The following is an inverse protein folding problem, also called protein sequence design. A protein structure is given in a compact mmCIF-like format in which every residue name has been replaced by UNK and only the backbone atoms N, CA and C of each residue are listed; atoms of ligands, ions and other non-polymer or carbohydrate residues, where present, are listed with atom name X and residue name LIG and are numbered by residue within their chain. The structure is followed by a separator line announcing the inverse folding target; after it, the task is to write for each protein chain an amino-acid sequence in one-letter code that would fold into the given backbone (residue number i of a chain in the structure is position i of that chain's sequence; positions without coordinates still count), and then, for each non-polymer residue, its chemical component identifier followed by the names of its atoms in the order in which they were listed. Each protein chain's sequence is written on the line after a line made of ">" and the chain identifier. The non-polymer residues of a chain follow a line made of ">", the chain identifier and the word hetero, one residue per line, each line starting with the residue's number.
data_IF_072166787782
#
_entry.id   IF_072166787782
#
_cell.length_a   1.000
_cell.length_b   1.000
_cell.length_c   1.000
_cell.angle_alpha   90.00
_cell.angle_beta   90.00
_cell.angle_gamma   90.00
#
_symmetry.space_group_name_H-M   'P 1'
#
loop_
_entity.id
_entity.type
_entity.pdbx_description
1 polymer ?
#
# COMPACT_ATOMS: atom_id res chain seq x y z
N UNK A 1 9.40 -3.42 4.13
CA UNK A 1 7.79 -2.71 3.54
C UNK A 1 6.94 -4.01 3.33
N UNK A 2 5.06 -3.12 3.77
CA UNK A 2 4.30 -4.27 3.49
C UNK A 2 2.94 -2.86 3.38
N UNK A 3 2.76 -2.94 1.89
CA UNK A 3 2.29 -2.42 1.21
C UNK A 3 0.77 -2.40 1.63
N UNK A 4 -0.26 -0.99 1.88
CA UNK A 4 -1.32 -0.73 2.20
C UNK A 4 -2.02 -1.28 2.13
N UNK A 5 -3.29 -1.60 2.81
CA UNK A 5 -4.45 -2.72 2.46
C UNK A 5 -6.06 -1.90 3.09
N UNK A 6 -6.97 -2.00 2.42
CA UNK A 6 -8.44 -1.60 2.80
C UNK A 6 -8.59 -2.29 4.57
N UNK A 7 -8.88 -1.37 5.17
CA UNK A 7 -9.34 -1.87 6.76
C UNK A 7 -10.48 -2.92 6.71
N UNK A 8 -11.80 -2.58 5.68
CA UNK A 8 -12.54 -3.44 5.73
C UNK A 8 -12.83 -4.72 5.49
N UNK A 9 -11.75 -5.27 4.34
CA UNK A 9 -10.96 -5.95 3.86
C UNK A 9 -10.25 -6.99 5.51
N UNK A 10 -9.42 -6.21 5.57
CA UNK A 10 -8.53 -6.86 6.82
C UNK A 10 -9.40 -7.23 7.60
N UNK A 11 -10.26 -6.48 7.88
CA UNK A 11 -11.62 -6.83 9.31
C UNK A 11 -12.27 -7.74 8.83
N UNK A 12 -12.51 -8.67 7.75
CA UNK A 12 -13.35 -9.49 7.01
C UNK A 12 -12.29 -10.63 7.02
N UNK A 13 -11.53 -10.27 6.81
CA UNK A 13 -10.17 -11.87 6.86
C UNK A 13 -9.89 -12.13 7.98
N UNK A 14 -9.80 -11.12 9.42
CA UNK A 14 -9.63 -11.23 10.41
C UNK A 14 -10.74 -11.80 11.03
N UNK A 15 -11.81 -11.82 10.43
CA UNK A 15 -13.32 -12.16 11.34
C UNK A 15 -13.67 -13.68 10.65
N UNK A 16 -13.55 -13.84 9.67
CA UNK A 16 -13.20 -15.34 8.87
C UNK A 16 -12.68 -16.53 9.32
N UNK A 17 -10.82 -16.10 9.94
CA UNK A 17 -10.15 -16.41 11.20
C UNK A 17 -10.53 -16.90 12.34
N UNK A 18 -11.56 -15.82 13.07
CA UNK A 18 -11.86 -15.55 14.60
C UNK A 18 -13.11 -16.78 14.24
N UNK A 19 -13.86 -17.26 13.03
CA UNK A 19 -14.92 -18.10 13.03
C UNK A 19 -14.24 -19.60 12.64
N UNK A 20 -13.23 -19.92 11.70
CA UNK A 20 -12.83 -20.51 11.43
C UNK A 20 -10.73 -20.43 11.61
N UNK A 21 -10.63 -20.53 12.36
CA UNK A 21 -9.52 -20.88 12.62
C UNK A 21 -8.09 -21.43 12.26
N UNK A 22 -8.72 -22.28 10.99
CA UNK A 22 -8.16 -23.30 9.93
C UNK A 22 -7.67 -22.53 8.98
N UNK A 23 -8.48 -21.65 8.87
CA UNK A 23 -8.63 -20.70 7.34
C UNK A 23 -7.18 -20.55 6.58
N UNK A 24 -6.92 -21.54 5.62
CA UNK A 24 -5.71 -21.09 4.76
C UNK A 24 -5.70 -19.83 3.96
N UNK A 25 -4.45 -19.48 3.60
CA UNK A 25 -4.20 -18.25 2.97
C UNK A 25 -4.86 -17.91 1.78
N UNK A 26 -4.60 -18.56 1.38
CA UNK A 26 -5.53 -18.85 -0.60
C UNK A 26 -7.72 -18.41 0.19
N UNK A 27 -7.69 -18.78 1.06
CA UNK A 27 -9.22 -18.50 1.48
C UNK A 27 -9.45 -17.13 2.16
N UNK A 28 -8.22 -16.69 2.46
CA UNK A 28 -8.06 -15.63 3.52
C UNK A 28 -8.13 -14.32 1.98
N UNK A 29 -7.28 -14.82 1.46
CA UNK A 29 -7.30 -14.18 -0.10
C UNK A 29 -8.70 -13.58 -0.54
N UNK A 30 -9.64 -14.30 -0.62
CA UNK A 30 -10.88 -14.26 -1.39
C UNK A 30 -11.38 -13.18 -0.60
N UNK A 31 -10.92 -12.28 0.78
CA UNK A 31 -12.06 -11.23 1.21
C UNK A 31 -10.79 -10.27 1.49
N UNK A 32 -9.46 -10.81 1.30
CA UNK A 32 -8.65 -9.33 1.02
C UNK A 32 -7.17 -10.02 -0.16
N UNK A 33 -7.83 -9.61 -1.02
CA UNK A 33 -7.09 -10.19 -2.77
C UNK A 33 -5.90 -9.40 -2.56
N UNK A 34 -5.72 -8.31 -1.90
CA UNK A 34 -4.57 -7.31 -2.27
C UNK A 34 -4.46 -6.38 -1.34
N UNK A 35 -3.27 -5.27 -1.82
CA UNK A 35 -2.79 -4.28 -0.99
C UNK A 35 -3.47 -3.38 -1.64
N UNK A 36 -4.15 -2.44 -1.38
CA UNK A 36 -5.01 -0.95 -1.51
C UNK A 36 -4.27 -0.16 -0.93
N UNK A 37 -3.68 1.08 -2.51
CA UNK A 37 -3.14 2.01 -2.47
C UNK A 37 -4.10 3.53 -2.38
N UNK A 38 -4.07 4.55 -1.73
CA UNK A 38 -4.79 5.23 -1.31
C UNK A 38 -4.76 6.69 -3.27
N UNK A 39 -3.60 6.09 -3.94
CA UNK A 39 -3.65 6.39 -5.40
C UNK A 39 -3.82 5.52 -5.91
N UNK A 40 -4.46 6.28 -7.07
CA UNK A 40 -4.92 5.17 -8.50
C UNK A 40 -3.04 4.21 -9.07
N UNK A 41 -3.37 3.49 -8.70
CA UNK A 41 -2.05 2.22 -8.87
C UNK A 41 -2.42 1.27 -9.08
N UNK A 42 -1.31 -0.24 -10.21
CA UNK A 42 -1.70 -0.66 -10.81
C UNK A 42 -0.25 -1.73 -10.16
N UNK A 43 -1.10 -3.21 -9.68
CA UNK A 43 0.14 -4.11 -9.15
C UNK A 43 0.36 -4.87 -10.59
N UNK A 44 1.64 -4.93 -10.94
CA UNK A 44 2.19 -5.72 -11.89
C UNK A 44 2.46 -6.88 -12.17
N UNK A 45 2.66 -7.26 -10.87
CA UNK A 45 3.76 -8.40 -10.69
C UNK A 45 2.69 -9.89 -9.99
N UNK A 46 1.04 -9.51 -10.57
CA UNK A 46 0.61 -10.57 -10.53
C UNK A 46 0.44 -11.94 -9.87
N UNK A 47 0.68 -13.20 -9.98
CA UNK A 47 0.65 -14.38 -9.48
C UNK A 47 1.55 -14.29 -7.89
N UNK A 48 2.78 -13.64 -8.25
CA UNK A 48 3.84 -13.59 -7.27
C UNK A 48 2.82 -12.94 -5.58
N UNK A 49 1.67 -12.01 -5.55
CA UNK A 49 1.21 -11.81 -4.80
C UNK A 49 0.70 -12.64 -3.71
N UNK A 50 -0.06 -13.75 -4.47
CA UNK A 50 -0.67 -14.81 -3.34
C UNK A 50 0.90 -15.51 -2.74
N UNK A 51 2.01 -15.84 -3.09
CA UNK A 51 3.30 -16.47 -2.77
C UNK A 51 3.95 -15.33 -1.68
N UNK A 52 3.90 -14.09 -1.80
CA UNK A 52 4.23 -13.36 -1.09
C UNK A 52 3.21 -13.39 0.38
N UNK A 53 2.28 -13.45 0.29
CA UNK A 53 0.70 -13.59 1.12
C UNK A 53 1.14 -14.86 2.22
N UNK A 54 1.38 -16.23 1.26
CA UNK A 54 1.65 -17.41 2.35
C UNK A 54 3.28 -17.31 2.63
N UNK A 55 3.84 -17.08 1.98
CA UNK A 55 5.69 -16.67 2.64
C UNK A 55 6.23 -15.91 3.56
N UNK A 56 5.06 -14.71 3.04
CA UNK A 56 5.59 -13.61 4.47
C UNK A 56 6.56 -12.21 3.58
N UNK A 57 7.61 -12.51 2.28
CA UNK A 57 8.56 -12.26 1.60
C UNK A 57 7.90 -12.44 0.26
N UNK A 58 8.92 -10.67 -0.71
CA UNK A 58 9.02 -11.11 -2.00
C UNK A 58 9.03 -9.83 -2.28
N UNK A 59 8.73 -9.41 -4.06
CA UNK A 59 8.83 -8.13 -4.51
C UNK A 59 7.40 -7.81 -5.16
N UNK A 60 7.25 -6.56 -4.94
CA UNK A 60 5.72 -5.90 -5.70
C UNK A 60 6.12 -4.96 -6.36
N UNK A 61 5.78 -4.80 -7.69
CA UNK A 61 6.00 -3.98 -8.21
C UNK A 61 4.43 -3.00 -8.33
N UNK A 62 5.00 -1.85 -8.04
CA UNK A 62 3.57 -0.98 -8.20
C UNK A 62 3.76 0.02 -9.27
N UNK A 63 2.94 0.29 -10.27
CA UNK A 63 3.15 1.21 -11.53
C UNK A 63 1.86 2.69 -11.05
N UNK A 64 2.67 3.75 -11.64
CA UNK A 64 1.40 4.78 -11.03
C UNK A 64 0.13 4.84 -12.79
N UNK A 65 -0.58 5.35 -12.69
CA UNK A 65 -1.62 5.94 -13.93
C UNK A 65 -1.20 6.74 -14.77
N UNK A 66 -1.35 6.58 -15.64
CA UNK A 66 -1.42 7.45 -17.12
C UNK A 66 -2.64 7.65 -18.15
N UNK A 67 -2.66 8.90 -18.64
CA UNK A 67 -3.29 8.63 -19.89
C UNK A 67 -2.92 9.37 -21.30
N UNK A 68 -3.63 9.12 -22.40
CA UNK A 68 -2.75 9.78 -23.17
C UNK A 68 -3.75 10.49 -24.24
N UNK A 69 -3.68 12.01 -24.37
CA UNK A 69 -4.05 12.98 -25.15
C UNK A 69 -4.10 13.49 -26.10
N UNK A 70 -4.94 13.29 -26.87
CA UNK A 70 -4.46 13.91 -28.17
C UNK A 70 -4.89 15.57 -27.87
N UNK A 71 -3.48 16.25 -28.30
CA UNK A 71 -3.77 17.57 -28.46
C UNK A 71 -3.69 18.58 -30.25
N UNK A 72 -4.25 17.78 -31.08
CA UNK A 72 -4.55 18.35 -32.07
C UNK A 72 -3.63 18.15 -33.43
N UNK A 73 -3.62 18.13 -34.54
CA UNK A 73 -2.64 18.80 -35.25
C UNK A 73 -1.35 17.59 -35.28
N UNK A 74 -1.68 16.30 -35.23
CA UNK A 74 -1.60 15.05 -34.60
C UNK A 74 -0.53 14.83 -33.73
N UNK A 75 -0.35 15.53 -32.97
CA UNK A 75 0.83 15.19 -31.73
C UNK A 75 -0.12 15.10 -30.32
N UNK A 76 0.55 14.19 -29.66
CA UNK A 76 -0.08 13.67 -28.49
C UNK A 76 0.72 14.08 -27.34
N UNK A 77 0.15 14.33 -26.08
CA UNK A 77 0.80 14.28 -25.08
C UNK A 77 0.00 12.85 -23.64
N UNK A 78 1.24 12.80 -22.98
CA UNK A 78 1.02 11.83 -22.16
C UNK A 78 0.73 12.69 -20.56
N UNK A 79 -0.08 12.33 -19.80
CA UNK A 79 -0.47 13.13 -18.68
C UNK A 79 -0.28 12.08 -17.26
N UNK A 80 0.33 12.18 -16.69
CA UNK A 80 0.88 11.05 -15.52
C UNK A 80 -0.64 11.49 -14.26
N UNK A 81 -1.14 10.95 -14.53
CA UNK A 81 -2.76 11.16 -13.19
C UNK A 81 -2.33 10.87 -12.17
N UNK A 82 -1.13 9.29 -11.36
CA UNK A 82 -0.62 9.30 -10.40
C UNK A 82 0.88 8.55 -10.22
N UNK A 83 1.27 8.35 -9.22
CA UNK A 83 2.94 8.02 -9.11
C UNK A 83 2.90 6.83 -8.53
N UNK A 84 3.53 5.65 -8.22
CA UNK A 84 3.45 4.86 -6.87
C UNK A 84 3.21 4.90 -5.95
N UNK A 85 2.87 4.90 -5.21
CA UNK A 85 2.30 4.68 -3.29
C UNK A 85 4.13 4.53 -2.64
N UNK A 86 4.67 5.25 -2.51
CA UNK A 86 5.78 5.31 -1.20
C UNK A 86 5.63 5.98 -0.06
N UNK A 87 5.88 5.81 0.78
CA UNK A 87 6.61 5.99 2.35
C UNK A 87 7.24 7.20 2.37
N UNK A 88 7.75 7.30 1.44
CA UNK A 88 9.40 8.13 1.27
C UNK A 88 9.20 9.33 -0.15
N UNK A 89 9.86 10.54 0.36
CA UNK A 89 10.05 11.49 -1.48
C UNK A 89 9.81 10.27 -2.42
N UNK A 90 10.30 9.73 -2.59
CA UNK A 90 10.26 8.57 -3.87
C UNK A 90 8.72 8.02 -4.71
N UNK A 91 7.78 8.87 -4.37
CA UNK A 91 6.76 8.76 -4.69
C UNK A 91 6.39 10.29 -4.69
N UNK A 92 7.26 10.78 -5.15
CA UNK A 92 7.30 12.39 -5.48
C UNK A 92 7.25 12.86 -6.88
N UNK A 93 6.17 14.13 -7.28
CA UNK A 93 6.33 14.57 -8.64
C UNK A 93 7.44 14.98 -8.68
N UNK A 94 8.11 16.24 -8.19
CA UNK A 94 9.49 16.62 -8.26
C UNK A 94 10.59 15.57 -8.35
N UNK A 95 10.55 14.16 -8.19
CA UNK A 95 11.53 13.62 -7.78
C UNK A 95 11.17 12.43 -9.07
N UNK A 96 9.75 12.75 -10.07
CA UNK A 96 9.60 12.12 -11.36
C UNK A 96 10.22 13.21 -12.57
N UNK A 97 9.97 13.95 -12.05
CA UNK A 97 10.62 15.42 -13.07
C UNK A 97 12.03 15.24 -12.87
N UNK A 98 12.45 15.13 -11.76
CA UNK A 98 14.35 15.20 -11.88
C UNK A 98 14.70 14.27 -13.07
N UNK A 99 14.09 13.06 -12.66
CA UNK A 99 14.26 11.54 -13.11
C UNK A 99 14.16 11.78 -14.58
N UNK A 100 13.09 12.15 -14.80
CA UNK A 100 12.81 12.00 -16.03
C UNK A 100 13.56 13.54 -17.28
N UNK A 101 14.10 14.40 -16.51
CA UNK A 101 14.98 15.33 -17.20
C UNK A 101 16.23 15.38 -17.21
N UNK A 102 17.09 14.14 -16.70
CA UNK A 102 18.29 13.92 -16.48
C UNK A 102 18.41 12.58 -17.29
N UNK A 103 17.08 11.24 -17.78
CA UNK A 103 16.92 10.94 -18.49
C UNK A 103 16.97 11.51 -20.18
N UNK A 104 16.24 12.43 -20.26
CA UNK A 104 16.10 13.14 -21.51
C UNK A 104 17.59 13.60 -21.51
N UNK A 105 18.37 14.28 -20.93
CA UNK A 105 19.27 15.09 -21.06
C UNK A 105 20.76 13.87 -21.49
N UNK A 106 20.11 12.72 -20.92
CA UNK A 106 21.18 10.97 -21.08
C UNK A 106 20.99 10.69 -22.57
N UNK A 107 19.84 11.21 -23.12
CA UNK A 107 19.51 10.48 -24.44
C UNK A 107 18.66 9.12 -24.13
N UNK A 108 18.38 8.66 -23.06
CA UNK A 108 17.80 7.36 -22.68
C UNK A 108 16.58 7.42 -23.12
N UNK A 109 15.91 8.82 -22.51
CA UNK A 109 14.12 9.06 -23.52
C UNK A 109 14.24 9.90 -24.20
N UNK A 110 13.78 9.85 -25.00
CA UNK A 110 13.53 10.34 -26.56
C UNK A 110 12.52 11.22 -27.01
N UNK A 111 12.17 12.12 -27.98
CA UNK A 111 10.90 12.58 -28.37
C UNK A 111 9.96 13.41 -27.39
N UNK A 112 10.32 13.82 -26.04
CA UNK A 112 9.89 14.86 -25.10
C UNK A 112 9.92 16.22 -25.66
N UNK A 113 8.93 16.84 -25.75
CA UNK A 113 9.43 18.38 -26.05
C UNK A 113 8.72 19.06 -25.30
N UNK A 114 8.15 18.55 -23.75
CA UNK A 114 7.79 19.85 -22.64
C UNK A 114 7.42 18.80 -21.68
N UNK A 115 7.55 19.56 -20.54
CA UNK A 115 7.39 18.96 -19.16
C UNK A 115 6.88 19.61 -18.75
N UNK A 116 5.62 19.47 -17.93
CA UNK A 116 5.30 20.50 -16.80
C UNK A 116 4.52 19.45 -15.73
N UNK A 117 4.54 20.38 -14.65
CA UNK A 117 3.88 19.77 -13.46
C UNK A 117 2.74 20.81 -13.31
N UNK A 118 1.46 20.39 -13.35
CA UNK A 118 0.41 20.97 -12.97
C UNK A 118 -0.44 20.12 -11.84
N UNK A 119 0.36 19.59 -11.00
CA UNK A 119 -0.57 19.23 -9.94
C UNK A 119 -0.92 19.90 -8.97
N UNK A 120 -2.08 19.81 -8.14
CA UNK A 120 -2.54 20.77 -6.85
C UNK A 120 -3.49 20.13 -6.30
N UNK A 121 -3.75 20.74 -4.78
CA UNK A 121 -4.48 20.23 -3.93
C UNK A 121 -4.02 18.44 -3.74
N UNK A 122 -2.99 17.68 -4.38
CA UNK A 122 -2.70 16.78 -3.97
C UNK A 122 -3.32 15.34 -5.06
N UNK A 123 -3.53 16.59 -6.02
CA UNK A 123 -4.09 15.34 -7.36
C UNK A 123 -2.76 15.59 -8.35
N UNK A 124 -2.24 14.45 -8.59
CA UNK A 124 -1.23 14.29 -9.25
C UNK A 124 -1.19 14.67 -10.73
N UNK A 125 -1.03 15.82 -11.58
CA UNK A 125 -0.51 15.81 -12.96
C UNK A 125 -0.07 16.81 -13.61
N UNK A 126 1.12 15.81 -14.28
CA UNK A 126 1.99 15.97 -14.80
C UNK A 126 1.63 15.49 -16.14
N UNK A 127 2.09 16.57 -17.29
CA UNK A 127 2.01 16.47 -18.62
C UNK A 127 3.50 16.69 -19.31
N UNK A 128 3.58 15.72 -20.29
CA UNK A 128 4.33 15.30 -21.05
C UNK A 128 4.24 15.50 -22.73
N UNK A 129 4.80 16.18 -23.14
CA UNK A 129 4.59 16.77 -24.80
C UNK A 129 5.12 15.99 -25.45
N UNK A 130 4.91 15.08 -26.42
CA UNK A 130 5.31 14.46 -27.51
C UNK A 130 5.59 15.08 -29.16
N UNK A 131 6.93 14.79 -29.42
CA UNK A 131 7.34 14.99 -30.50
C UNK A 131 6.35 14.41 -31.84
N UNK A 132 6.45 15.63 -32.54
CA UNK A 132 5.70 14.46 -34.08
C UNK A 132 6.10 13.38 -34.57
N UNK A 133 4.91 12.79 -34.75
CA UNK A 133 5.47 11.40 -35.24
C UNK A 133 6.11 10.36 -34.02
N UNK A 134 5.80 10.63 -32.85
CA UNK A 134 6.66 10.00 -31.28
C UNK A 134 5.07 9.27 -30.83
N UNK A 135 4.50 8.58 -30.78
CA UNK A 135 3.55 8.02 -29.53
C UNK A 135 3.96 7.63 -28.13
N UNK A 136 2.91 8.12 -27.68
CA UNK A 136 3.26 7.39 -26.23
C UNK A 136 3.59 6.07 -25.77
N UNK A 137 3.09 4.99 -26.81
CA UNK A 137 3.39 3.64 -26.46
C UNK A 137 4.79 3.82 -26.66
N UNK A 138 5.69 4.25 -27.29
CA UNK A 138 7.09 4.40 -27.64
C UNK A 138 8.02 4.70 -26.20
N UNK A 139 7.47 5.81 -25.52
CA UNK A 139 8.11 6.47 -24.83
C UNK A 139 7.96 5.81 -23.39
N UNK A 140 6.75 5.34 -22.99
CA UNK A 140 6.44 4.36 -21.72
C UNK A 140 7.24 3.74 -21.07
N UNK A 141 7.83 2.54 -22.15
CA UNK A 141 8.97 1.31 -21.31
C UNK A 141 10.31 2.32 -20.75
N UNK A 142 10.46 3.45 -21.39
CA UNK A 142 11.73 4.10 -21.34
C UNK A 142 11.05 4.91 -19.72
N UNK A 143 10.04 5.27 -20.13
CA UNK A 143 9.72 5.94 -18.30
C UNK A 143 9.42 5.45 -17.38
N UNK A 144 9.04 4.24 -17.51
CA UNK A 144 9.14 3.14 -16.49
C UNK A 144 10.28 2.59 -16.11
N UNK A 145 11.26 2.65 -16.90
CA UNK A 145 12.76 2.12 -16.64
C UNK A 145 13.19 3.11 -16.05
N UNK A 146 13.42 3.69 -16.49
CA UNK A 146 14.22 5.58 -16.13
C UNK A 146 13.96 6.38 -14.96
N UNK A 147 12.40 6.49 -14.67
CA UNK A 147 11.63 7.10 -13.62
C UNK A 147 11.32 6.54 -12.65
N UNK A 148 10.53 6.97 -11.47
CA UNK A 148 9.78 6.06 -10.42
C UNK A 148 8.36 6.04 -10.99
N UNK A 149 8.11 6.66 -12.19
CA UNK A 149 6.51 5.73 -12.54
C UNK A 149 6.05 4.59 -12.61
N UNK A 150 7.26 3.57 -12.36
CA UNK A 150 7.05 1.98 -11.41
C UNK A 150 7.99 1.82 -10.52
N UNK A 151 7.45 1.43 -9.85
CA UNK A 151 9.17 0.58 -8.44
C UNK A 151 8.31 -0.27 -7.98
N UNK A 152 9.49 -1.11 -7.82
CA UNK A 152 9.65 -2.69 -7.23
C UNK A 152 10.12 -2.83 -5.86
N UNK A 153 9.18 -2.71 -5.07
CA UNK A 153 9.34 -2.89 -3.49
C UNK A 153 9.62 -4.49 -2.90
N UNK A 154 10.69 -4.62 -2.22
CA UNK A 154 11.33 -5.79 -1.43
C UNK A 154 9.61 -6.02 -0.20
N UNK A 155 8.80 -7.32 -0.35
CA UNK A 155 8.10 -7.09 1.14
C UNK A 155 9.01 -8.22 1.82
N UNK A 156 9.15 -7.51 2.98
CA UNK A 156 9.48 -8.19 4.21
C UNK A 156 8.26 -7.82 5.28
N UNK A 157 7.49 -9.36 5.90
CA UNK A 157 6.56 -9.16 6.73
C UNK A 157 7.30 -9.74 8.23
N UNK A 158 8.25 -9.03 8.10
CA UNK A 158 8.79 -9.07 10.07
C UNK A 158 8.28 -8.06 10.72
N UNK A 159 7.61 -9.03 11.79
CA UNK A 159 7.07 -8.43 13.01
C UNK A 159 7.64 -8.57 14.59
N UNK A 160 7.98 -8.54 15.49
CA UNK A 160 8.36 -8.46 17.01
C UNK A 160 7.26 -9.58 17.46
N UNK A 161 7.55 -10.75 17.70
CA UNK A 161 6.73 -11.45 18.51
C UNK A 161 6.59 -10.95 20.32
N UNK A 162 5.66 -11.88 20.84
CA UNK A 162 5.72 -11.39 21.93
C UNK A 162 6.68 -11.85 23.23
N UNK A 163 7.87 -12.34 22.59
CA UNK A 163 9.06 -12.54 23.43
C UNK A 163 10.03 -11.41 22.81
N UNK A 164 9.64 -10.31 22.22
CA UNK A 164 10.16 -9.67 21.60
C UNK A 164 11.60 -10.32 20.47
N UNK A 165 11.18 -11.56 19.64
CA UNK A 165 11.94 -11.68 18.73
C UNK A 165 11.64 -11.18 17.47
N UNK A 166 12.55 -10.74 16.68
CA UNK A 166 11.81 -10.48 15.13
C UNK A 166 11.90 -11.66 14.13
N UNK A 167 10.62 -11.70 13.82
CA UNK A 167 9.93 -13.34 12.84
C UNK A 167 9.84 -12.56 11.55
N UNK A 168 9.44 -13.68 10.56
CA UNK A 168 8.94 -13.71 9.37
C UNK A 168 7.73 -13.91 9.43
N UNK A 169 6.05 -13.35 9.39
CA UNK A 169 5.05 -13.97 9.56
C UNK A 169 4.25 -13.94 8.00
N UNK A 170 3.66 -15.12 7.44
CA UNK A 170 3.01 -14.55 6.59
C UNK A 170 1.46 -14.10 6.78
N UNK A 171 0.90 -14.06 5.80
CA UNK A 171 -0.66 -13.14 6.12
C UNK A 171 -1.33 -13.74 7.27
N UNK A 172 -1.81 -15.13 7.28
CA UNK A 172 -2.52 -15.36 8.29
C UNK A 172 -1.59 -15.46 9.67
N UNK A 173 -0.40 -15.75 9.79
CA UNK A 173 0.45 -15.58 10.99
C UNK A 173 0.16 -14.05 11.64
N UNK A 174 0.23 -12.98 11.10
CA UNK A 174 -0.12 -11.79 11.50
C UNK A 174 -1.32 -11.64 11.77
N UNK A 175 -2.40 -12.07 10.85
CA UNK A 175 -4.02 -11.87 11.49
C UNK A 175 -3.91 -12.68 12.49
N UNK A 176 -3.12 -13.31 13.00
CA UNK A 176 -3.66 -14.86 14.21
C UNK A 176 -3.17 -13.76 15.23
N UNK A 177 -1.94 -13.14 15.65
CA UNK A 177 -0.56 -12.32 16.25
C UNK A 177 -1.70 -11.37 16.62
N UNK A 178 -2.70 -10.50 15.53
CA UNK A 178 -3.69 -9.34 16.11
C UNK A 178 -4.53 -9.87 16.53
N UNK A 179 -5.38 -10.93 16.79
CA UNK A 179 -6.54 -11.34 16.86
C UNK A 179 -6.07 -11.88 18.69
N UNK A 180 -4.71 -12.49 18.65
CA UNK A 180 -4.32 -13.06 20.15
C UNK A 180 -4.41 -11.58 21.09
N UNK A 181 -3.58 -10.46 20.52
CA UNK A 181 -3.57 -9.32 21.14
C UNK A 181 -4.72 -8.28 21.54
N UNK A 182 -5.85 -8.41 20.10
CA UNK A 182 -7.32 -7.99 20.10
C UNK A 182 -8.02 -8.84 21.48
N UNK A 183 -8.06 -9.75 21.68
CA UNK A 183 -8.28 -11.21 23.18
C UNK A 183 -7.89 -10.53 24.35
N UNK A 184 -6.17 -10.17 24.78
CA UNK A 184 -5.95 -9.94 25.65
C UNK A 184 -6.25 -8.26 26.16
N UNK A 185 -6.22 -7.37 25.02
CA UNK A 185 -7.02 -6.36 25.39
C UNK A 185 -7.65 -6.32 25.71
N UNK A 186 -9.29 -7.27 25.37
CA UNK A 186 -10.58 -7.04 25.73
C UNK A 186 -10.44 -7.79 27.00
N UNK A 187 -10.18 -8.47 27.22
CA UNK A 187 -9.77 -8.95 28.43
C UNK A 187 -9.23 -8.21 29.70
N UNK A 188 -8.29 -7.77 29.39
CA UNK A 188 -8.05 -7.03 30.18
C UNK A 188 -8.51 -5.71 30.97
N UNK A 189 -9.55 -5.01 29.75
CA UNK A 189 -10.25 -4.13 29.83
C UNK A 189 -11.75 -4.34 30.72
N UNK A 190 -11.83 -5.88 30.46
CA UNK A 190 -13.19 -6.29 31.25
C UNK A 190 -12.95 -6.25 32.49
N UNK A 191 -11.59 -7.11 32.87
CA UNK A 191 -11.37 -7.31 34.39
C UNK A 191 -10.70 -5.58 35.43
N UNK A 192 -10.46 -4.96 34.35
CA UNK A 192 -10.39 -3.43 35.18
C UNK A 192 -11.55 -2.71 35.22
N UNK A 193 -12.57 -3.17 34.54
CA UNK A 193 -14.06 -2.83 35.05
C UNK A 193 -14.30 -3.58 36.18
N UNK A 194 -14.07 -5.14 36.20
CA UNK A 194 -15.19 -5.63 37.18
C UNK A 194 -14.39 -5.28 38.33
N UNK A 195 -13.01 -4.85 38.58
CA UNK A 195 -12.68 -4.47 39.47
C UNK A 195 -12.76 -3.01 40.19
N UNK A 196 -13.46 -2.15 39.30
CA UNK A 196 -13.37 -0.62 40.11
C UNK A 196 -14.91 -1.56 40.00
N UNK A 197 -15.77 -1.86 39.69
CA UNK A 197 -17.14 -2.09 40.35
C UNK A 197 -17.12 -2.91 41.25
N UNK A 198 -16.45 -3.79 41.73
CA UNK A 198 -15.97 -4.42 43.14
C UNK A 198 -15.45 -3.89 44.16
N UNK A 199 -14.61 -2.38 44.08
CA UNK A 199 -14.15 -1.68 44.92
C UNK A 199 -15.55 -0.25 45.10
N UNK A 200 -16.39 -0.41 44.17
CA UNK A 200 -17.41 0.50 44.33
C UNK A 200 -18.75 0.09 45.19
N UNK A 201 -18.83 -1.56 45.14
CA UNK A 201 -20.18 -2.45 45.29
C UNK A 201 -19.56 -2.45 47.21
N UNK A 202 -18.00 -2.76 47.25
CA UNK A 202 -16.81 -2.07 48.87
C UNK A 202 -17.16 -1.67 49.71
N UNK A 203 -17.51 -0.22 48.98
CA UNK A 203 -17.26 1.06 49.66
C UNK A 203 -18.94 1.27 49.62
N UNK A 204 -19.74 0.97 49.15
CA UNK A 204 -21.30 1.13 48.92
C UNK A 204 -21.78 0.02 50.25
N UNK A 205 -21.06 -1.36 50.48
CA UNK A 205 -21.61 -1.97 51.66
C UNK A 205 -21.05 -1.48 52.84
N UNK A 206 -19.94 -0.49 52.86
CA UNK A 206 -19.27 -0.20 53.83
C UNK A 206 -20.37 1.34 54.52
N UNK A 207 -20.85 1.58 53.21
CA UNK A 207 -22.30 2.76 54.27
C UNK A 207 -23.36 2.37 54.39
N UNK A 208 -23.91 1.25 53.92
CA UNK A 208 -24.93 0.45 54.32
C UNK A 208 -25.02 -0.65 55.83
N UNK A 209 -23.72 -0.63 55.99
CA UNK A 209 -23.60 -0.92 57.85
C UNK A 209 -23.34 0.18 58.98
N UNK A 210 -23.45 0.77 58.59
CA UNK A 210 -23.75 2.54 59.38
C UNK A 210 -25.13 2.99 59.39
#
# INVERSE_FOLDING_TARGET
>A
YLPPHDPREVCAAAKMLIDNPKATVDELMAVLPGPSFPSPCTITNGDELVDIYRSGQGRVTVRGAWTVEDIGRGKQQLVITSLPYADTMLGSTEKFVGMLADAVDAGDVGGVTTLNDESSDGRVRITIGLASGVSAEQIIPALLKYTNLQVTNKVQMHFLDEHGIVRLYNLRTVLRAWIDHRIRVIVKRSENRLERIAERLHRLAGYLAV
#
